data_IF_840416977424
#
_entry.id   IF_840416977424
#
_cell.length_a   1.000
_cell.length_b   1.000
_cell.length_c   1.000
_cell.angle_alpha   90.00
_cell.angle_beta   90.00
_cell.angle_gamma   90.00
#
_symmetry.space_group_name_H-M   'P 1'
#
loop_
_entity.id
_entity.type
_entity.pdbx_description
1 polymer ?
#
# COMPACT_ATOMS: atom_id res chain seq x y z
N UNK A 1 -6.57 1.89 -10.29
CA UNK A 1 -5.15 1.67 -9.08
C UNK A 1 -4.60 3.07 -8.71
N UNK A 2 -4.45 2.40 -7.61
CA UNK A 2 -4.11 3.89 -6.67
C UNK A 2 -2.60 3.80 -6.44
N UNK A 3 -1.40 4.65 -6.74
CA UNK A 3 -0.36 4.81 -6.54
C UNK A 3 0.25 5.75 -5.09
N UNK A 4 0.79 5.31 -4.79
CA UNK A 4 1.59 5.40 -3.14
C UNK A 4 3.02 6.33 -3.50
N UNK A 5 3.92 7.46 -3.16
CA UNK A 5 4.37 7.86 -2.90
C UNK A 5 5.22 8.73 -1.72
N UNK A 6 6.26 8.68 -1.41
CA UNK A 6 6.62 9.61 -0.23
C UNK A 6 6.10 11.15 -0.20
N UNK A 7 6.12 11.65 -1.25
CA UNK A 7 5.77 12.93 -1.57
C UNK A 7 3.97 12.75 -2.71
N UNK A 8 3.21 11.89 -2.08
CA UNK A 8 2.15 11.60 -2.41
C UNK A 8 1.49 10.30 -1.49
N UNK A 9 1.46 10.61 -0.10
CA UNK A 9 1.01 9.46 0.37
C UNK A 9 -0.69 9.67 0.28
N UNK A 10 -1.10 8.27 -0.27
CA UNK A 10 -2.34 7.88 -0.23
C UNK A 10 -3.16 7.40 1.23
N UNK A 11 -3.66 8.45 1.73
CA UNK A 11 -4.32 7.59 3.48
C UNK A 11 -5.44 6.74 3.17
N UNK A 12 -6.04 6.05 2.31
CA UNK A 12 -6.91 5.16 2.19
C UNK A 12 -7.37 4.68 0.83
N UNK A 13 -7.76 3.52 0.31
CA UNK A 13 -8.29 2.92 -0.79
C UNK A 13 -9.51 2.01 -0.51
N UNK A 14 -10.37 1.80 -1.87
CA UNK A 14 -11.61 1.08 -1.98
C UNK A 14 -10.81 -0.22 -1.38
N UNK A 15 -11.70 -1.43 -1.29
CA UNK A 15 -11.52 -2.55 -0.94
C UNK A 15 -11.22 -3.06 -2.58
N UNK A 16 -10.32 -3.71 -3.06
CA UNK A 16 -10.57 -4.63 -4.98
C UNK A 16 -9.76 -3.55 -5.51
N UNK A 17 -9.37 -2.19 -4.73
CA UNK A 17 -8.56 -1.24 -5.72
C UNK A 17 -6.90 -1.80 -5.70
N UNK A 18 -6.08 -1.91 -6.54
CA UNK A 18 -4.74 -1.95 -6.92
C UNK A 18 -4.13 -0.80 -6.38
N UNK A 19 -3.03 -1.55 -4.71
CA UNK A 19 -1.72 -0.50 -4.76
C UNK A 19 -0.60 -0.89 -5.01
N UNK A 20 -0.40 0.23 -5.59
CA UNK A 20 1.27 0.15 -6.28
C UNK A 20 1.71 1.35 -4.87
N UNK A 21 2.81 0.63 -4.39
CA UNK A 21 3.82 1.63 -4.26
C UNK A 21 4.88 2.13 -5.10
N UNK A 22 5.22 3.05 -4.89
CA UNK A 22 6.69 3.64 -5.25
C UNK A 22 7.54 3.96 -5.39
N UNK A 23 8.93 4.16 -5.74
CA UNK A 23 10.03 4.95 -4.68
C UNK A 23 10.89 5.47 -6.80
N UNK A 24 11.81 5.72 -6.06
CA UNK A 24 12.92 6.48 -6.98
C UNK A 24 14.39 5.56 -7.33
N UNK A 25 14.55 4.39 -5.86
CA UNK A 25 15.58 3.73 -5.91
C UNK A 25 14.58 2.05 -5.58
N UNK A 26 15.76 1.53 -5.57
CA UNK A 26 15.38 -0.15 -5.43
C UNK A 26 14.95 -0.44 -4.04
N UNK A 27 14.36 -0.93 -3.54
CA UNK A 27 13.20 -1.41 -2.45
C UNK A 27 12.94 -2.48 -2.52
N UNK A 28 12.90 -3.26 -1.00
CA UNK A 28 11.97 -4.33 -0.12
C UNK A 28 11.07 -3.50 0.82
N UNK A 29 9.72 -4.18 0.00
CA UNK A 29 9.34 -3.76 0.75
C UNK A 29 8.64 -4.73 2.10
N UNK A 30 8.61 -4.56 3.15
CA UNK A 30 8.22 -5.05 4.04
C UNK A 30 6.77 -4.79 4.89
N UNK A 31 5.65 -5.19 4.53
CA UNK A 31 4.41 -5.17 4.67
C UNK A 31 3.61 -6.33 5.81
N UNK A 32 2.55 -5.56 6.04
CA UNK A 32 1.59 -6.65 6.86
C UNK A 32 0.16 -5.94 6.63
N UNK A 33 -1.00 -6.53 6.52
CA UNK A 33 -2.52 -6.24 7.23
C UNK A 33 -2.93 -6.98 8.06
N UNK A 34 -1.66 -7.46 9.26
CA UNK A 34 -2.53 -7.55 10.39
C UNK A 34 -1.89 -7.18 11.43
N UNK A 35 -1.55 -6.21 11.47
CA UNK A 35 -0.91 -5.43 12.57
C UNK A 35 0.33 -6.28 12.79
N UNK A 36 1.60 -6.75 12.05
CA UNK A 36 2.73 -7.02 11.92
C UNK A 36 2.34 -8.74 12.86
N UNK A 37 1.54 -9.56 12.49
CA UNK A 37 1.58 -10.73 13.57
C UNK A 37 1.94 -11.45 12.50
N UNK A 38 1.64 -11.28 11.15
CA UNK A 38 2.34 -11.73 9.58
C UNK A 38 2.98 -10.42 8.78
N UNK A 39 4.09 -10.88 8.40
CA UNK A 39 4.83 -10.02 7.75
C UNK A 39 5.13 -10.18 6.25
N UNK A 40 4.91 -9.65 5.07
CA UNK A 40 5.28 -10.31 3.68
C UNK A 40 6.35 -9.31 3.37
N UNK A 41 7.47 -9.71 2.26
CA UNK A 41 8.40 -8.64 1.51
C UNK A 41 7.67 -9.19 0.16
N UNK A 42 8.08 -7.69 -0.29
CA UNK A 42 7.84 -7.90 -2.12
C UNK A 42 8.82 -6.74 -2.23
N UNK A 43 9.85 -7.40 -3.52
CA UNK A 43 11.40 -7.04 -4.02
C UNK A 43 10.21 -5.52 -4.96
N UNK A 44 11.02 -4.52 -5.36
CA UNK A 44 10.46 -3.60 -6.59
C UNK A 44 11.14 -4.52 -7.57
N UNK A 45 10.22 -3.37 -8.80
CA UNK A 45 10.55 -3.94 -10.05
C UNK A 45 11.24 -2.67 -10.47
N UNK A 46 12.06 -2.54 -11.53
CA UNK A 46 12.41 -1.71 -11.97
C UNK A 46 11.80 -1.19 -13.24
N UNK A 47 11.32 -0.01 -13.54
CA UNK A 47 11.38 0.35 -15.10
C UNK A 47 11.98 1.06 -15.80
N UNK A 48 13.49 1.10 -15.51
CA UNK A 48 14.44 1.53 -16.31
C UNK A 48 14.35 3.05 -16.27
N UNK A 49 13.64 3.90 -15.65
CA UNK A 49 13.82 5.27 -15.91
C UNK A 49 14.23 5.58 -14.30
N UNK A 50 14.80 5.15 -13.58
CA UNK A 50 14.86 5.36 -12.16
C UNK A 50 13.40 5.53 -11.39
N UNK A 51 12.47 4.72 -11.34
CA UNK A 51 11.14 4.75 -10.98
C UNK A 51 11.07 2.99 -10.97
N UNK A 52 10.83 2.80 -9.22
CA UNK A 52 11.06 1.23 -9.06
C UNK A 52 9.31 1.00 -8.01
N UNK A 53 8.97 0.18 -8.47
CA UNK A 53 7.49 -0.33 -8.09
C UNK A 53 7.18 -1.62 -7.16
N UNK A 54 6.73 -1.83 -6.44
CA UNK A 54 5.61 -3.04 -6.01
C UNK A 54 4.14 -3.00 -6.15
N UNK A 55 3.77 -4.14 -6.40
CA UNK A 55 2.11 -3.94 -6.42
C UNK A 55 2.12 -4.75 -5.54
N UNK A 56 1.02 -4.45 -4.36
CA UNK A 56 0.75 -5.53 -3.29
C UNK A 56 -0.34 -6.31 -3.70
N UNK A 57 -0.76 -7.57 -3.06
CA UNK A 57 -2.04 -8.63 -3.28
C UNK A 57 -2.61 -8.04 -1.57
N UNK A 58 -3.67 -7.48 -1.71
CA UNK A 58 -4.46 -7.12 -0.82
C UNK A 58 -5.42 -8.18 -0.70
N UNK A 59 -5.62 -7.99 0.84
CA UNK A 59 -7.25 -9.02 1.09
C UNK A 59 -8.62 -8.13 1.12
N UNK A 60 -9.56 -8.95 0.52
CA UNK A 60 -10.76 -8.58 0.76
C UNK A 60 -11.75 -8.31 1.66
N UNK A 61 -11.08 -7.35 2.21
CA UNK A 61 -12.25 -7.08 4.03
C UNK A 61 -11.19 -5.80 4.22
N UNK A 62 -11.94 -4.83 5.07
CA UNK A 62 -11.14 -3.84 5.85
C UNK A 62 -10.58 -3.72 6.91
N UNK A 63 -9.02 -3.29 6.51
CA UNK A 63 -7.80 -3.17 7.51
C UNK A 63 -6.71 -2.43 7.26
N UNK A 64 -5.53 -2.47 8.17
CA UNK A 64 -5.24 -1.48 7.98
C UNK A 64 -3.56 -2.03 6.99
N UNK A 65 -3.23 -1.38 6.08
CA UNK A 65 -1.69 -1.84 5.86
C UNK A 65 -0.49 -0.72 6.10
N UNK A 66 -0.11 -1.39 6.72
CA UNK A 66 1.37 -0.44 6.95
C UNK A 66 2.51 -1.18 6.50
N UNK A 67 3.90 -0.84 6.06
CA UNK A 67 4.54 -0.73 5.65
C UNK A 67 5.88 -0.18 5.89
N UNK A 68 6.57 -0.70 5.36
CA UNK A 68 7.99 0.02 5.49
C UNK A 68 8.90 0.06 4.40
N UNK A 69 10.01 0.59 4.51
CA UNK A 69 11.19 0.17 3.13
C UNK A 69 12.74 -0.30 3.81
N UNK A 70 13.53 -1.36 3.08
CA UNK A 70 14.48 -1.68 3.11
C UNK A 70 15.19 -1.09 1.58
N UNK A 71 16.05 -0.15 1.73
CA UNK A 71 16.51 0.36 0.75
C UNK A 71 17.45 -0.02 0.26
N UNK A 72 18.01 -0.77 -0.97
CA UNK A 72 18.65 -1.83 -1.22
C UNK A 72 20.10 -1.24 -1.43
N UNK A 73 20.42 -0.48 -2.44
CA UNK A 73 21.61 0.32 -2.60
C UNK A 73 22.18 0.75 -1.56
N UNK A 74 21.60 1.20 -0.97
CA UNK A 74 22.31 1.28 0.88
C UNK A 74 22.01 0.46 1.74
N UNK A 75 21.60 -0.18 1.68
CA UNK A 75 21.34 -1.85 2.73
C UNK A 75 20.49 -1.00 3.93
N UNK A 76 19.64 -0.38 4.04
CA UNK A 76 19.50 0.75 5.09
C UNK A 76 17.62 0.68 5.12
N UNK A 77 17.10 0.39 6.24
CA UNK A 77 15.62 0.70 6.73
C UNK A 77 15.73 2.10 6.90
N UNK A 78 14.33 2.45 6.53
CA UNK A 78 13.83 3.76 6.32
C UNK A 78 13.26 4.31 7.66
N UNK A 79 13.46 3.67 8.74
CA UNK A 79 13.13 3.77 10.48
C UNK A 79 12.04 4.38 10.42
N UNK A 80 10.64 4.33 9.57
CA UNK A 80 9.70 4.61 10.09
C UNK A 80 8.12 3.60 9.33
N UNK A 81 7.25 3.43 9.87
CA UNK A 81 6.23 2.71 8.82
C UNK A 81 5.17 3.72 8.61
N UNK A 82 4.50 3.42 7.26
CA UNK A 82 3.78 4.06 6.78
C UNK A 82 2.34 3.10 7.25
N UNK A 83 1.16 3.74 6.28
CA UNK A 83 -0.16 2.96 6.53
C UNK A 83 -0.60 3.41 5.50
N UNK A 84 -2.07 2.76 5.07
CA UNK A 84 -2.66 2.94 4.15
C UNK A 84 -4.36 2.22 4.64
N UNK A 85 -5.40 2.57 4.87
CA UNK A 85 -6.54 2.20 5.54
C UNK A 85 -7.45 1.56 4.20
N UNK A 86 -7.57 0.27 4.14
CA UNK A 86 -8.33 -0.28 3.15
C UNK A 86 -9.92 -0.16 3.65
N UNK A 87 -10.33 0.21 2.86
CA UNK A 87 -12.22 0.84 3.32
C UNK A 87 -13.17 -0.04 2.30
N UNK A 88 -14.11 -0.23 2.67
CA UNK A 88 -15.34 -0.49 2.14
C UNK A 88 -15.21 0.39 1.20
N UNK A 89 -16.01 -0.03 -0.17
CA UNK A 89 -16.34 1.20 -0.84
C UNK A 89 -17.11 2.48 -0.40
N UNK A 90 -17.12 3.48 -1.16
CA UNK A 90 -17.66 4.27 -0.80
C UNK A 90 -19.52 4.59 -1.38
N UNK A 91 -19.48 3.91 -2.61
CA UNK A 91 -20.24 3.41 -3.02
C UNK A 91 -21.48 2.79 -2.52
N UNK A 92 -21.22 1.61 -1.55
CA UNK A 92 -21.54 0.86 -0.95
C UNK A 92 -22.22 1.38 0.00
N UNK A 93 -21.24 2.22 0.30
CA UNK A 93 -21.88 3.14 1.98
C UNK A 93 -23.11 3.77 1.63
N UNK A 94 -23.15 4.44 -0.23
CA UNK A 94 -23.92 5.49 -0.89
C UNK A 94 -25.26 4.77 -0.24
N UNK A 95 -25.19 3.55 -1.09
CA UNK A 95 -26.16 2.72 -1.76
C UNK A 95 -26.96 2.07 -0.08
N UNK A 96 -26.22 1.86 0.88
CA UNK A 96 -26.98 1.52 2.06
C UNK A 96 -27.26 3.06 2.48
N UNK A 97 -27.24 3.94 2.42
CA UNK A 97 -28.16 5.36 2.57
C UNK A 97 -29.27 5.61 2.23
N UNK A 98 -28.84 5.43 0.92
CA UNK A 98 -30.27 5.19 -0.25
C UNK A 98 -31.21 4.59 0.04
N UNK A 99 -30.58 2.81 0.28
CA UNK A 99 -31.82 2.34 0.95
C UNK A 99 -32.72 2.37 1.94
N UNK A 100 -31.86 3.54 2.78
CA UNK A 100 -32.59 3.89 4.25
C UNK A 100 -33.97 5.53 3.64
N UNK A 101 -33.36 5.95 2.89
CA UNK A 101 -34.62 6.78 2.32
C UNK A 101 -35.43 6.66 1.91
#
# INVERSE_FOLDING_TARGET
MEVWKSNRQVPAIAIGTRLRIQANSPFLLHWTSDEWLHSMDTHSTATGIDVEFADLSLPDQETTIRFTFLWLDENRWEGQDYKVELQASSRSHEDAQLARA
#
